data_IF_481679852847
#
_entry.id   IF_481679852847
#
_cell.length_a   1.000
_cell.length_b   1.000
_cell.length_c   1.000
_cell.angle_alpha   90.00
_cell.angle_beta   90.00
_cell.angle_gamma   90.00
#
_symmetry.space_group_name_H-M   'P 1'
#
loop_
_entity.id
_entity.type
_entity.pdbx_description
1 polymer ?
#
# COMPACT_ATOMS: atom_id res chain seq x y z
N UNK A 1 15.21 5.97 48.34
CA UNK A 1 14.51 4.74 46.98
C UNK A 1 13.58 4.89 47.49
N UNK A 2 12.14 5.17 47.80
CA UNK A 2 10.50 5.27 47.25
C UNK A 2 10.50 6.57 46.44
N UNK A 3 11.52 7.79 46.75
CA UNK A 3 10.57 8.73 45.94
C UNK A 3 11.44 8.67 44.24
N UNK A 4 12.41 8.04 44.26
CA UNK A 4 12.95 7.79 43.06
C UNK A 4 11.81 6.80 42.07
N UNK A 5 11.61 5.66 42.73
CA UNK A 5 10.64 4.44 42.37
C UNK A 5 9.21 4.99 41.70
N UNK A 6 8.77 6.00 42.82
CA UNK A 6 7.47 6.95 42.43
C UNK A 6 7.52 7.84 41.11
N UNK A 7 8.85 8.54 41.52
CA UNK A 7 8.94 9.63 39.99
C UNK A 7 9.01 8.16 38.80
N UNK A 8 9.73 7.05 39.08
CA UNK A 8 9.75 6.10 37.80
C UNK A 8 8.91 5.90 37.07
N UNK A 9 7.96 5.27 38.19
CA UNK A 9 6.36 4.77 37.55
C UNK A 9 5.34 6.24 37.07
N UNK A 10 5.90 7.17 38.14
CA UNK A 10 5.06 8.58 37.12
C UNK A 10 5.08 8.56 35.83
N UNK A 11 6.33 8.64 35.94
CA UNK A 11 7.48 9.08 33.92
C UNK A 11 6.47 7.80 33.43
N UNK A 12 6.73 6.46 33.28
CA UNK A 12 5.89 5.53 32.84
C UNK A 12 4.58 5.84 32.37
N UNK A 13 3.60 5.48 33.58
CA UNK A 13 2.20 6.21 33.24
C UNK A 13 1.59 7.05 32.44
N UNK A 14 2.78 8.82 32.80
CA UNK A 14 2.76 9.58 31.57
C UNK A 14 2.91 9.23 30.03
N UNK A 15 4.12 8.53 30.10
CA UNK A 15 4.47 7.44 28.21
C UNK A 15 3.16 6.78 27.99
N UNK A 16 2.43 6.49 28.42
CA UNK A 16 1.47 5.04 28.47
C UNK A 16 0.03 6.25 27.79
N UNK A 17 0.16 7.55 28.98
CA UNK A 17 -1.03 7.98 28.36
C UNK A 17 -0.64 8.77 27.45
N UNK A 18 0.47 9.56 26.98
CA UNK A 18 0.92 10.18 25.61
C UNK A 18 0.62 9.10 25.05
N UNK A 19 1.03 7.65 24.40
CA UNK A 19 0.84 7.12 23.83
C UNK A 19 -0.86 6.36 23.28
N UNK A 20 -1.46 6.28 24.15
CA UNK A 20 -3.07 6.47 24.19
C UNK A 20 -3.82 7.52 23.61
N UNK A 21 -3.31 8.63 23.97
CA UNK A 21 -3.72 9.70 22.99
C UNK A 21 -3.74 10.03 21.81
N UNK A 22 -1.92 9.50 21.69
CA UNK A 22 -1.26 9.57 19.90
C UNK A 22 -2.67 8.49 19.05
N UNK A 23 -2.76 7.42 19.99
CA UNK A 23 -3.26 6.65 18.77
C UNK A 23 -5.01 6.87 18.86
N UNK A 24 -5.46 7.34 19.97
CA UNK A 24 -6.68 8.45 19.53
C UNK A 24 -6.91 9.21 18.68
N UNK A 25 -5.40 10.06 18.46
CA UNK A 25 -5.71 10.67 17.33
C UNK A 25 -5.70 9.92 16.24
N UNK A 26 -4.44 9.20 16.04
CA UNK A 26 -4.73 8.57 14.78
C UNK A 26 -5.66 7.96 14.48
N UNK A 27 -6.12 7.19 15.53
CA UNK A 27 -7.38 6.37 15.01
C UNK A 27 -8.67 7.71 14.40
N UNK A 28 -8.61 8.91 15.20
CA UNK A 28 -9.78 9.81 14.46
C UNK A 28 -9.66 9.90 12.90
N UNK A 29 -8.12 10.60 12.90
CA UNK A 29 -7.86 10.59 11.53
C UNK A 29 -8.05 9.90 10.32
N UNK A 30 -7.98 8.78 10.45
CA UNK A 30 -8.22 7.72 10.16
C UNK A 30 -9.62 7.41 9.09
N UNK A 31 -10.46 7.22 10.52
CA UNK A 31 -12.37 7.74 10.29
C UNK A 31 -11.92 8.58 9.28
N UNK A 32 -11.82 10.27 10.15
CA UNK A 32 -12.13 11.21 9.31
C UNK A 32 -11.98 10.74 7.68
N UNK A 33 -10.90 10.35 7.38
CA UNK A 33 -10.47 9.88 5.88
C UNK A 33 -11.19 9.28 4.85
N UNK A 34 -11.86 8.23 6.03
CA UNK A 34 -12.85 6.93 5.37
C UNK A 34 -13.82 8.10 5.10
N UNK A 35 -14.24 8.67 6.18
CA UNK A 35 -15.71 9.44 5.67
C UNK A 35 -15.46 10.45 4.90
N UNK A 36 -14.16 11.41 4.47
CA UNK A 36 -14.27 12.15 2.95
C UNK A 36 -14.25 11.61 2.38
N UNK A 37 -13.93 10.28 2.11
CA UNK A 37 -13.66 9.48 0.40
C UNK A 37 -15.04 9.27 0.30
N UNK A 38 -15.91 8.73 1.78
CA UNK A 38 -16.92 7.98 1.32
C UNK A 38 -17.97 9.65 0.75
N UNK A 39 -17.61 10.53 1.79
CA UNK A 39 -18.39 12.47 1.05
C UNK A 39 -17.81 12.65 -0.12
N UNK A 40 -16.69 12.18 -0.81
CA UNK A 40 -16.22 12.52 -1.98
C UNK A 40 -17.25 11.71 -3.35
N UNK A 41 -17.26 10.39 -2.63
CA UNK A 41 -18.15 9.13 -3.61
C UNK A 41 -19.27 9.68 -3.69
N UNK A 42 -20.26 9.90 -2.73
CA UNK A 42 -21.61 10.58 -2.91
C UNK A 42 -21.58 11.35 -3.20
N UNK A 43 -20.64 12.81 -3.37
CA UNK A 43 -20.87 13.96 -4.30
C UNK A 43 -20.88 13.39 -5.65
N UNK A 44 -19.34 12.58 -5.91
CA UNK A 44 -19.43 12.45 -7.68
C UNK A 44 -20.18 11.65 -7.99
N UNK A 45 -21.30 10.66 -7.11
CA UNK A 45 -22.40 9.89 -7.63
C UNK A 45 -23.53 11.01 -8.11
N UNK A 46 -23.89 12.36 -7.47
CA UNK A 46 -24.77 12.96 -7.62
C UNK A 46 -24.97 13.74 -8.75
N UNK A 47 -23.36 14.20 -9.08
CA UNK A 47 -22.77 15.18 -10.11
C UNK A 47 -22.96 14.51 -11.71
N UNK A 48 -22.54 13.58 -11.27
CA UNK A 48 -21.95 11.90 -12.59
C UNK A 48 -23.88 11.29 -12.55
N UNK A 49 -24.48 11.43 -12.24
CA UNK A 49 -25.31 10.89 -12.31
C UNK A 49 -26.18 11.21 -13.50
N UNK A 50 -26.52 9.60 -14.33
CA UNK A 50 -27.29 9.88 -15.52
C UNK A 50 -28.30 10.84 -15.57
N UNK A 51 -29.35 10.67 -14.67
CA UNK A 51 -30.53 10.95 -14.53
C UNK A 51 -30.73 11.95 -13.52
N UNK A 52 -29.58 12.95 -13.51
CA UNK A 52 -29.43 13.72 -12.13
C UNK A 52 -30.15 15.05 -12.60
N UNK A 53 -30.20 15.88 -11.63
CA UNK A 53 -29.98 17.41 -12.18
C UNK A 53 -28.95 18.27 -12.42
N UNK A 54 -27.83 17.16 -12.75
CA UNK A 54 -26.84 18.12 -12.78
C UNK A 54 -26.13 17.21 -14.17
N UNK A 55 -26.92 16.52 -14.94
CA UNK A 55 -26.68 15.61 -16.18
C UNK A 55 -26.75 16.80 -17.50
N UNK A 56 -25.53 16.68 -18.43
CA UNK A 56 -25.25 17.51 -19.59
C UNK A 56 -26.33 16.86 -20.53
N UNK A 57 -26.91 16.78 -20.97
CA UNK A 57 -28.46 16.36 -21.87
C UNK A 57 -27.67 15.67 -23.15
N UNK A 58 -26.77 15.80 -23.42
CA UNK A 58 -26.43 15.54 -24.88
C UNK A 58 -25.81 14.37 -25.07
N UNK A 59 -24.90 13.69 -24.25
CA UNK A 59 -24.24 12.67 -24.16
C UNK A 59 -24.38 11.65 -23.75
N UNK A 60 -25.11 10.56 -24.11
CA UNK A 60 -25.03 9.12 -23.37
C UNK A 60 -23.72 9.01 -22.51
N UNK A 61 -23.96 9.32 -21.64
CA UNK A 61 -22.70 9.24 -20.22
C UNK A 61 -22.35 7.87 -20.71
N UNK A 62 -21.14 7.26 -20.73
CA UNK A 62 -20.83 6.22 -20.81
C UNK A 62 -20.60 5.76 -18.99
N UNK A 63 -21.86 4.86 -18.79
CA UNK A 63 -21.60 4.19 -17.42
C UNK A 63 -20.20 3.55 -17.14
N UNK A 64 -19.85 3.53 -16.41
CA UNK A 64 -18.69 2.47 -15.91
C UNK A 64 -19.23 1.89 -15.07
N UNK A 65 -19.02 0.56 -14.84
CA UNK A 65 -19.21 -0.17 -13.67
C UNK A 65 -18.00 -0.86 -13.18
N UNK A 66 -18.38 -0.65 -11.93
CA UNK A 66 -16.98 -1.77 -10.91
C UNK A 66 -18.09 -3.12 -10.24
N UNK A 67 -17.32 -3.71 -9.89
CA UNK A 67 -17.17 -5.12 -8.98
C UNK A 67 -17.51 -4.44 -7.63
N UNK A 68 -18.98 -4.15 -6.96
CA UNK A 68 -18.47 -4.11 -5.72
C UNK A 68 -18.05 -5.36 -4.65
N UNK A 69 -17.02 -4.26 -3.75
CA UNK A 69 -16.06 -5.81 -3.52
C UNK A 69 -16.40 -5.75 -1.85
N UNK A 70 -18.12 -6.21 -1.66
CA UNK A 70 -19.00 -6.65 -0.73
C UNK A 70 -18.04 -7.97 -0.83
N UNK A 71 -17.30 -7.95 0.25
CA UNK A 71 -16.77 -9.71 0.63
C UNK A 71 -17.80 -10.44 1.30
N UNK A 72 -18.16 -11.15 0.57
CA UNK A 72 -18.92 -12.88 1.20
C UNK A 72 -18.88 -13.69 -0.47
N UNK A 73 -17.78 -14.07 -0.91
CA UNK A 73 -18.31 -14.94 -2.30
C UNK A 73 -18.34 -16.04 -1.92
N UNK A 74 -19.36 -16.52 -1.36
CA UNK A 74 -19.79 -17.56 -1.52
C UNK A 74 -21.17 -17.80 -1.42
N UNK A 75 -22.28 -16.57 -0.84
CA UNK A 75 -23.66 -16.60 -1.07
C UNK A 75 -23.99 -16.00 -1.61
N UNK A 76 -23.15 -14.19 -2.22
CA UNK A 76 -24.51 -13.10 -2.35
C UNK A 76 -23.67 -12.69 -4.06
N UNK A 77 -24.28 -13.36 -4.56
CA UNK A 77 -24.01 -12.27 -6.02
C UNK A 77 -22.98 -11.22 -6.51
N UNK A 78 -22.14 -11.52 -7.86
CA UNK A 78 -21.58 -10.57 -8.26
C UNK A 78 -22.30 -9.16 -8.51
N UNK A 79 -22.06 -8.36 -7.73
CA UNK A 79 -23.58 -7.09 -7.85
C UNK A 79 -22.49 -5.51 -8.47
N UNK A 80 -22.57 -5.13 -9.44
CA UNK A 80 -21.70 -4.51 -10.55
C UNK A 80 -22.74 -2.91 -9.97
N UNK A 81 -21.81 -1.97 -9.39
CA UNK A 81 -22.15 -0.73 -8.97
C UNK A 81 -21.65 0.31 -9.80
N UNK A 82 -22.13 1.51 -9.83
CA UNK A 82 -21.66 2.32 -10.90
C UNK A 82 -19.99 2.91 -10.23
N UNK A 83 -19.41 3.13 -11.26
CA UNK A 83 -18.25 3.44 -10.85
C UNK A 83 -17.79 5.10 -12.04
N UNK A 84 -18.46 5.65 -10.80
CA UNK A 84 -18.05 7.30 -11.14
C UNK A 84 -16.42 7.49 -11.66
N UNK A 85 -15.55 7.05 -11.38
CA UNK A 85 -13.94 7.16 -11.92
C UNK A 85 -13.71 5.89 -13.04
N UNK A 86 -14.40 5.29 -13.04
CA UNK A 86 -14.29 4.66 -14.61
C UNK A 86 -14.41 5.56 -15.79
N UNK A 87 -12.97 5.25 -16.65
CA UNK A 87 -12.16 5.35 -18.09
C UNK A 87 -12.04 4.58 -18.89
N UNK A 88 -12.46 4.83 -20.37
CA UNK A 88 -11.46 3.71 -21.15
C UNK A 88 -10.51 3.83 -20.67
N UNK A 89 -9.89 3.25 -20.75
CA UNK A 89 -8.27 2.99 -20.64
C UNK A 89 -7.56 2.75 -22.20
N UNK A 90 -7.49 3.74 -23.34
CA UNK A 90 -6.89 3.66 -24.66
C UNK A 90 -5.81 2.20 -24.82
N UNK A 91 -4.60 2.35 -23.72
CA UNK A 91 -3.83 1.72 -23.51
C UNK A 91 -3.43 0.12 -23.29
N UNK A 92 -4.56 0.24 -22.84
CA UNK A 92 -5.15 -1.71 -22.63
C UNK A 92 -6.06 -1.94 -24.00
N UNK A 93 -5.15 -1.55 -25.48
CA UNK A 93 -5.77 -2.28 -26.44
C UNK A 93 -5.03 -3.59 -25.76
N UNK A 94 -5.74 -4.99 -26.81
CA UNK A 94 -5.01 -5.80 -26.98
C UNK A 94 -3.98 -5.95 -27.68
N UNK A 95 -2.65 -6.10 -27.30
CA UNK A 95 -1.47 -6.15 -27.80
C UNK A 95 -1.31 -7.35 -28.79
N UNK A 96 -1.96 -7.17 -30.05
CA UNK A 96 -1.78 -8.40 -30.70
C UNK A 96 0.20 -8.32 -31.22
N UNK A 97 0.08 -9.88 -31.33
CA UNK A 97 1.72 -9.99 -31.99
C UNK A 97 1.76 -9.64 -33.70
N UNK A 98 1.60 -8.91 -34.44
CA UNK A 98 1.74 -9.24 -35.79
C UNK A 98 1.77 -10.83 -36.14
N UNK A 99 0.95 -11.11 -37.04
CA UNK A 99 0.96 -12.79 -37.87
C UNK A 99 1.69 -13.08 -38.75
N UNK A 100 2.68 -12.59 -39.47
CA UNK A 100 3.47 -12.17 -40.55
C UNK A 100 4.15 -12.56 -40.19
N UNK A 101 5.45 -13.13 -39.61
CA UNK A 101 6.77 -13.45 -38.86
C UNK A 101 6.17 -14.76 -37.93
N UNK A 102 6.88 -15.73 -38.97
CA UNK A 102 7.35 -17.43 -38.68
C UNK A 102 7.88 -17.26 -37.17
N UNK A 103 7.60 -16.77 -36.30
CA UNK A 103 8.40 -16.92 -34.66
C UNK A 103 7.91 -17.89 -34.05
N UNK A 104 9.25 -18.62 -32.93
CA UNK A 104 8.30 -19.60 -32.20
C UNK A 104 7.55 -18.88 -31.58
N UNK A 105 6.50 -19.69 -30.48
CA UNK A 105 5.75 -19.47 -29.74
C UNK A 105 6.19 -18.82 -28.42
N UNK A 106 7.81 -18.94 -27.94
CA UNK A 106 8.52 -18.45 -27.01
C UNK A 106 9.27 -16.85 -27.06
N UNK A 107 9.17 -16.73 -28.57
CA UNK A 107 9.58 -15.41 -28.91
C UNK A 107 8.30 -14.50 -29.53
N UNK A 108 7.11 -14.63 -29.52
CA UNK A 108 6.08 -14.01 -29.36
C UNK A 108 5.80 -13.89 -27.95
N UNK A 109 5.55 -14.70 -27.08
CA UNK A 109 5.41 -14.66 -25.27
C UNK A 109 6.39 -14.11 -25.21
N UNK A 110 8.02 -13.41 -25.38
CA UNK A 110 8.90 -12.73 -24.79
C UNK A 110 8.68 -11.01 -25.44
N UNK A 111 8.19 -10.98 -26.49
CA UNK A 111 7.41 -9.72 -27.21
C UNK A 111 6.20 -9.08 -26.38
N UNK A 112 5.75 -9.83 -26.36
CA UNK A 112 4.46 -9.68 -25.19
C UNK A 112 4.30 -9.07 -23.65
N UNK A 113 5.48 -9.98 -23.32
CA UNK A 113 5.98 -9.64 -21.94
C UNK A 113 6.79 -8.50 -22.06
N UNK A 114 7.28 -8.22 -23.20
CA UNK A 114 8.06 -6.98 -23.14
C UNK A 114 7.42 -5.45 -23.33
N UNK A 115 5.95 -6.05 -24.27
CA UNK A 115 5.22 -4.61 -24.34
C UNK A 115 4.36 -4.55 -23.40
N UNK A 116 3.99 -5.27 -22.34
CA UNK A 116 3.08 -4.80 -21.21
C UNK A 116 3.91 -3.71 -20.32
N UNK A 117 5.28 -4.20 -20.20
CA UNK A 117 6.11 -3.23 -19.45
C UNK A 117 7.10 -2.87 -19.57
N UNK A 118 7.84 -1.04 -20.67
CA UNK A 118 8.87 -1.29 -20.50
C UNK A 118 10.03 -1.11 -19.53
N UNK A 119 11.22 -1.60 -19.07
CA UNK A 119 12.18 -1.35 -18.66
C UNK A 119 11.74 -2.85 -17.54
N UNK A 120 10.90 -3.74 -17.50
CA UNK A 120 10.98 -4.98 -16.74
C UNK A 120 11.82 -6.59 -17.48
N UNK A 121 12.97 -5.36 -18.30
CA UNK A 121 13.79 -6.32 -18.80
C UNK A 121 15.00 -7.12 -17.96
N UNK A 122 14.77 -6.58 -16.81
CA UNK A 122 15.57 -7.20 -15.25
C UNK A 122 14.25 -8.13 -15.01
N UNK A 123 15.28 -9.65 -15.53
CA UNK A 123 14.77 -10.65 -14.43
C UNK A 123 14.26 -10.58 -13.36
N UNK A 124 13.28 -10.22 -12.66
CA UNK A 124 13.26 -10.74 -11.52
C UNK A 124 13.57 -11.56 -10.96
N UNK A 125 14.47 -11.38 -10.71
CA UNK A 125 15.14 -12.87 -9.72
C UNK A 125 13.86 -13.09 -8.89
N UNK A 126 13.53 -13.91 -9.06
CA UNK A 126 11.93 -14.64 -8.73
C UNK A 126 12.60 -15.67 -7.40
N UNK A 127 12.02 -14.77 -6.13
CA UNK A 127 13.00 -15.92 -4.75
C UNK A 127 12.19 -17.17 -5.39
N UNK A 128 13.25 -18.07 -5.11
CA UNK A 128 13.24 -19.48 -5.17
C UNK A 128 13.44 -20.07 -3.98
N UNK A 129 12.83 -21.49 -3.67
CA UNK A 129 12.30 -22.30 -2.98
C UNK A 129 13.79 -22.04 -1.99
N UNK A 130 14.70 -21.96 -2.56
CA UNK A 130 16.14 -22.17 -1.81
C UNK A 130 16.60 -20.49 -0.61
N UNK A 131 15.64 -19.61 -1.44
CA UNK A 131 15.99 -18.16 -0.53
C UNK A 131 14.63 -18.42 0.55
N UNK A 132 13.86 -19.03 0.48
CA UNK A 132 13.13 -19.14 1.74
C UNK A 132 13.96 -19.97 3.19
N UNK A 133 14.24 -21.33 2.28
CA UNK A 133 15.26 -22.46 3.36
C UNK A 133 16.48 -21.40 3.98
N UNK A 134 17.25 -20.88 3.43
CA UNK A 134 17.73 -19.34 3.90
C UNK A 134 17.02 -18.88 4.87
N UNK A 135 16.39 -18.01 4.42
CA UNK A 135 15.58 -17.39 5.81
C UNK A 135 15.36 -18.09 7.23
N UNK A 136 14.92 -19.08 6.77
CA UNK A 136 14.68 -19.92 7.69
C UNK A 136 15.57 -20.40 8.85
N UNK A 137 16.65 -20.90 8.03
CA UNK A 137 17.95 -20.97 8.74
C UNK A 137 18.66 -20.36 9.06
N UNK A 138 18.26 -19.21 9.26
CA UNK A 138 18.87 -17.87 9.50
C UNK A 138 18.68 -17.71 11.35
N UNK A 139 19.70 -18.37 12.51
CA UNK A 139 18.83 -18.47 13.76
C UNK A 139 19.53 -17.31 14.10
N UNK A 140 18.49 -16.43 14.76
CA UNK A 140 18.81 -15.00 15.97
C UNK A 140 19.83 -15.19 16.42
N UNK A 141 20.60 -14.38 16.89
CA UNK A 141 21.59 -14.14 17.73
C UNK A 141 21.72 -14.40 19.31
N UNK A 142 21.46 -15.29 20.10
CA UNK A 142 21.44 -15.60 21.02
C UNK A 142 21.96 -14.32 21.96
N UNK A 143 21.16 -13.84 22.81
CA UNK A 143 21.05 -12.51 23.40
C UNK A 143 22.45 -13.63 24.90
N UNK A 144 23.48 -12.62 24.37
CA UNK A 144 24.77 -12.94 24.83
C UNK A 144 24.13 -12.08 26.31
N UNK A 145 24.14 -12.67 27.51
CA UNK A 145 24.14 -12.11 28.65
C UNK A 145 25.31 -11.47 28.99
N UNK A 146 25.74 -10.39 29.07
CA UNK A 146 27.16 -9.75 29.10
C UNK A 146 27.71 -8.72 28.20
N UNK A 147 27.37 -7.60 28.83
CA UNK A 147 28.59 -6.24 28.86
C UNK A 147 27.91 -5.57 27.47
N UNK A 148 26.80 -4.62 27.59
CA UNK A 148 26.58 -3.99 26.54
C UNK A 148 26.67 -2.63 27.59
N UNK A 149 27.74 -2.10 28.06
CA UNK A 149 27.83 -1.25 28.41
C UNK A 149 29.26 -0.72 27.89
N UNK A 150 30.11 -0.88 27.10
CA UNK A 150 31.24 -0.09 26.76
C UNK A 150 32.15 -0.38 25.06
N UNK A 151 30.90 0.71 24.49
CA UNK A 151 31.79 1.18 23.10
C UNK A 151 31.53 2.63 22.26
N UNK A 152 29.94 2.96 23.05
CA UNK A 152 29.99 4.38 22.29
C UNK A 152 30.66 5.76 22.83
N UNK A 153 31.38 5.62 23.01
CA UNK A 153 32.95 6.73 23.45
C UNK A 153 34.08 7.23 22.96
N UNK A 154 34.15 6.46 21.91
CA UNK A 154 35.34 6.75 20.84
C UNK A 154 34.72 7.65 19.40
N UNK A 155 33.96 7.68 19.31
CA UNK A 155 33.60 8.06 17.79
C UNK A 155 32.48 8.90 17.83
N UNK A 156 32.59 10.56 18.71
CA UNK A 156 32.13 11.61 18.26
C UNK A 156 33.43 12.05 17.06
N UNK A 157 32.92 13.22 16.10
CA UNK A 157 33.79 13.26 15.22
C UNK A 157 33.72 14.93 15.71
N UNK A 158 34.70 15.31 15.63
CA UNK A 158 35.44 16.64 15.87
C UNK A 158 34.37 17.96 15.41
N UNK A 159 33.22 18.58 15.80
CA UNK A 159 33.03 19.30 15.13
C UNK A 159 32.30 20.42 15.96
N UNK A 160 32.75 20.64 17.45
CA UNK A 160 32.31 21.42 18.62
C UNK A 160 34.36 22.14 19.48
N UNK A 161 34.51 23.25 18.83
CA UNK A 161 35.41 23.97 19.23
C UNK A 161 34.75 25.25 19.31
N UNK A 162 34.37 26.43 20.76
CA UNK A 162 34.74 27.40 20.63
C UNK A 162 35.95 28.32 21.63
N UNK A 163 37.07 28.67 21.12
CA UNK A 163 38.31 29.70 21.77
C UNK A 163 38.43 28.65 23.19
#
# INVERSE_FOLDING_TARGET
>A
FFFQSETSTNLDIRGEEESRWAQAIRNGRRRDCRLAAKLLGNMMTVLRSPSGAWSSGEEAQQLFWRLDVWEDDSRRRRRFVPNVYGSKHEEASIITVPETQELSEEEKLKMLANSIAPGRGQSSELVDESDIDKWAAEVDPTPSSGGFFKTFLEHIPSIFRPI
#
